data_IF_686320921667
#
_entry.id   IF_686320921667
#
_cell.length_a   1.000
_cell.length_b   1.000
_cell.length_c   1.000
_cell.angle_alpha   90.00
_cell.angle_beta   90.00
_cell.angle_gamma   90.00
#
_symmetry.space_group_name_H-M   'P 1'
#
loop_
_entity.id
_entity.type
_entity.pdbx_description
1 polymer ?
#
# COMPACT_ATOMS: atom_id res chain seq x y z
N UNK A 1 24.52 -6.08 0.94
CA UNK A 1 23.38 -7.37 0.82
C UNK A 1 23.37 -8.43 1.24
N UNK A 2 24.12 -9.36 1.67
CA UNK A 2 23.90 -10.44 2.23
C UNK A 2 22.95 -10.01 3.72
N UNK A 3 23.70 -9.24 4.17
CA UNK A 3 22.67 -8.74 5.60
C UNK A 3 21.51 -8.35 5.79
N UNK A 4 21.15 -7.82 4.50
CA UNK A 4 19.61 -7.30 4.15
C UNK A 4 18.82 -8.67 3.40
N UNK A 5 19.17 -9.61 2.61
CA UNK A 5 18.67 -10.75 2.30
C UNK A 5 18.25 -11.29 3.55
N UNK A 6 19.09 -11.66 4.70
CA UNK A 6 18.81 -12.49 5.92
C UNK A 6 17.77 -11.88 6.61
N UNK A 7 17.87 -10.51 6.50
CA UNK A 7 16.80 -9.35 7.36
C UNK A 7 15.63 -9.45 6.86
N UNK A 8 15.58 -9.58 5.51
CA UNK A 8 13.94 -9.23 5.07
C UNK A 8 13.71 -10.97 4.80
N UNK A 9 14.45 -11.58 3.84
CA UNK A 9 14.07 -13.11 3.98
C UNK A 9 13.90 -14.19 5.69
N UNK A 10 14.67 -14.41 6.21
CA UNK A 10 14.70 -15.30 6.61
C UNK A 10 14.60 -14.51 8.58
N UNK A 11 14.53 -13.79 8.85
CA UNK A 11 14.69 -12.63 10.13
C UNK A 11 12.38 -12.27 9.78
N UNK A 12 11.87 -12.27 8.65
CA UNK A 12 10.82 -12.06 8.68
C UNK A 12 9.88 -13.25 8.85
N UNK A 13 10.15 -14.41 8.16
CA UNK A 13 9.43 -15.45 8.37
C UNK A 13 9.57 -16.07 9.62
N UNK A 14 11.05 -15.81 10.39
CA UNK A 14 10.70 -16.45 11.76
C UNK A 14 9.59 -15.59 12.95
N UNK A 15 9.53 -14.27 12.29
CA UNK A 15 8.50 -13.26 13.23
C UNK A 15 7.30 -13.28 12.95
N UNK A 16 7.05 -13.74 11.42
CA UNK A 16 5.85 -13.97 11.18
C UNK A 16 4.84 -14.14 12.12
N UNK A 17 4.92 -15.86 12.64
CA UNK A 17 4.55 -16.60 13.59
C UNK A 17 3.57 -15.55 14.44
N UNK A 18 4.04 -14.96 14.73
CA UNK A 18 3.88 -13.39 15.99
C UNK A 18 2.73 -12.41 15.57
N UNK A 19 2.12 -12.31 14.19
CA UNK A 19 2.22 -11.36 13.68
C UNK A 19 0.46 -11.62 13.44
N UNK A 20 -0.45 -11.51 14.66
CA UNK A 20 -1.80 -12.37 14.70
C UNK A 20 -2.74 -11.33 13.34
N UNK A 21 -2.03 -10.27 12.58
CA UNK A 21 -2.85 -9.68 11.51
C UNK A 21 -3.55 -10.25 10.77
N UNK A 22 -2.78 -11.21 10.56
CA UNK A 22 -3.30 -12.39 10.20
C UNK A 22 -5.01 -12.30 9.35
N UNK A 23 -5.75 -12.76 10.80
CA UNK A 23 -6.84 -13.01 10.91
C UNK A 23 -8.06 -11.73 10.30
N UNK A 24 -7.39 -10.69 10.54
CA UNK A 24 -8.13 -9.39 10.07
C UNK A 24 -8.48 -9.67 8.86
N UNK A 25 -6.71 -9.78 7.89
CA UNK A 25 -6.98 -10.10 6.58
C UNK A 25 -7.73 -11.13 5.67
N UNK A 26 -8.27 -12.29 6.40
CA UNK A 26 -9.01 -13.50 5.92
C UNK A 26 -10.75 -12.96 6.19
N UNK A 27 -10.65 -12.37 7.52
CA UNK A 27 -11.73 -11.55 7.38
C UNK A 27 -12.64 -10.38 6.51
N UNK A 28 -11.79 -10.00 5.94
CA UNK A 28 -11.60 -8.64 5.36
C UNK A 28 -12.15 -9.36 3.46
N UNK A 29 -10.96 -10.87 3.34
CA UNK A 29 -11.67 -11.45 2.26
C UNK A 29 -13.29 -12.36 2.70
N UNK A 30 -13.85 -12.32 3.30
CA UNK A 30 -14.95 -12.91 3.58
C UNK A 30 -16.04 -11.72 3.38
N UNK A 31 -15.97 -10.70 3.46
CA UNK A 31 -16.75 -9.36 3.49
C UNK A 31 -16.33 -9.06 2.15
N UNK A 32 -15.39 -9.25 1.35
CA UNK A 32 -15.10 -9.03 0.07
C UNK A 32 -15.96 -9.68 -0.77
N UNK A 33 -16.04 -11.35 -0.71
CA UNK A 33 -16.29 -11.94 -1.43
C UNK A 33 -17.80 -11.76 -1.24
N UNK A 34 -18.32 -11.35 -0.47
CA UNK A 34 -19.83 -11.40 -0.45
C UNK A 34 -20.41 -10.15 -0.89
N UNK A 35 -20.10 -9.52 -1.03
CA UNK A 35 -20.00 -7.95 -1.80
C UNK A 35 -19.86 -7.96 -3.12
N UNK A 36 -18.56 -8.95 -3.49
CA UNK A 36 -18.31 -8.82 -5.34
C UNK A 36 -19.51 -10.03 -5.93
N UNK A 37 -19.81 -10.92 -5.00
CA UNK A 37 -21.36 -12.04 -5.43
C UNK A 37 -22.57 -11.24 -5.47
N UNK A 38 -22.83 -9.87 -4.52
CA UNK A 38 -24.27 -9.15 -4.33
C UNK A 38 -23.90 -8.77 -5.38
N UNK A 39 -22.97 -8.27 -5.80
CA UNK A 39 -23.04 -6.42 -6.56
C UNK A 39 -22.66 -7.06 -8.26
N UNK A 40 -21.65 -8.18 -8.47
CA UNK A 40 -20.90 -8.17 -9.77
C UNK A 40 -21.43 -9.93 -10.23
N UNK A 41 -21.73 -9.84 -11.74
CA UNK A 41 -22.41 -11.34 -12.10
C UNK A 41 -20.99 -11.87 -13.28
N UNK A 42 -20.28 -12.53 -12.81
CA UNK A 42 -19.15 -12.82 -13.64
C UNK A 42 -19.79 -13.70 -15.04
N UNK A 43 -19.74 -13.00 -16.34
CA UNK A 43 -20.09 -14.17 -17.40
C UNK A 43 -18.35 -14.74 -17.64
N UNK A 44 -18.52 -16.17 -17.28
CA UNK A 44 -17.46 -16.69 -17.35
C UNK A 44 -16.66 -16.91 -18.69
N UNK A 45 -18.10 -16.78 -19.34
CA UNK A 45 -17.34 -17.01 -21.14
C UNK A 45 -16.72 -15.89 -22.03
N UNK A 46 -16.74 -14.33 -21.26
CA UNK A 46 -16.39 -13.53 -21.61
C UNK A 46 -15.00 -12.92 -21.41
N UNK A 47 -13.83 -14.07 -21.46
CA UNK A 47 -12.13 -13.50 -20.78
C UNK A 47 -11.60 -13.81 -22.03
N UNK A 48 -11.77 -13.71 -23.25
CA UNK A 48 -10.75 -12.95 -24.54
C UNK A 48 -9.73 -12.18 -24.45
N UNK A 49 -8.95 -12.27 -25.09
CA UNK A 49 -7.91 -10.84 -25.73
C UNK A 49 -8.76 -10.03 -26.26
N UNK A 50 -9.61 -10.45 -27.15
CA UNK A 50 -10.96 -9.57 -28.16
C UNK A 50 -11.54 -8.52 -27.44
N UNK A 51 -12.59 -9.12 -26.53
CA UNK A 51 -13.15 -9.15 -25.34
C UNK A 51 -12.59 -7.71 -24.53
N UNK A 52 -11.29 -7.86 -24.13
CA UNK A 52 -10.40 -7.04 -23.48
C UNK A 52 -9.94 -6.00 -24.18
N UNK A 53 -9.33 -6.23 -25.55
CA UNK A 53 -9.77 -4.75 -26.61
C UNK A 53 -10.81 -4.04 -27.32
N UNK A 54 -11.80 -4.93 -27.03
CA UNK A 54 -12.97 -4.13 -27.30
C UNK A 54 -13.56 -3.45 -25.97
N UNK A 55 -13.23 -3.66 -24.77
CA UNK A 55 -13.62 -2.96 -23.59
C UNK A 55 -12.83 -1.80 -23.44
N UNK A 56 -11.48 -1.95 -23.93
CA UNK A 56 -10.48 -1.00 -23.85
C UNK A 56 -10.79 0.64 -25.01
N UNK A 57 -11.31 -0.27 -25.66
CA UNK A 57 -11.96 0.64 -26.95
C UNK A 57 -13.14 1.34 -27.04
N UNK A 58 -14.18 0.65 -25.90
CA UNK A 58 -15.45 1.26 -25.43
C UNK A 58 -14.65 2.28 -23.84
N UNK A 59 -14.08 1.73 -23.50
CA UNK A 59 -13.22 2.61 -22.00
C UNK A 59 -13.14 3.95 -22.43
N UNK A 60 -11.86 3.98 -23.22
CA UNK A 60 -10.97 4.65 -23.87
C UNK A 60 -11.44 6.31 -24.09
N UNK A 61 -12.89 6.43 -24.75
CA UNK A 61 -13.49 7.53 -24.84
C UNK A 61 -14.16 7.71 -23.60
N UNK A 62 -14.68 7.28 -22.92
CA UNK A 62 -15.60 7.92 -21.41
C UNK A 62 -14.49 8.60 -20.82
N UNK A 63 -13.21 7.49 -20.65
CA UNK A 63 -12.26 7.75 -19.65
C UNK A 63 -11.25 9.20 -19.91
N UNK A 64 -11.06 9.59 -21.01
CA UNK A 64 -10.58 10.67 -22.11
C UNK A 64 -11.26 11.93 -21.90
N UNK A 65 -12.45 11.80 -22.75
CA UNK A 65 -13.52 12.88 -22.81
C UNK A 65 -14.29 13.24 -21.73
N UNK A 66 -15.29 12.19 -21.19
CA UNK A 66 -16.16 12.36 -19.74
C UNK A 66 -15.25 12.41 -18.90
N UNK A 67 -14.80 11.95 -18.63
CA UNK A 67 -14.19 11.31 -17.04
C UNK A 67 -13.51 12.85 -16.50
N UNK A 68 -12.60 13.62 -16.87
CA UNK A 68 -12.71 15.07 -16.82
C UNK A 68 -13.71 15.76 -16.04
N UNK A 69 -14.64 15.57 -16.93
CA UNK A 69 -15.72 16.30 -16.80
C UNK A 69 -15.99 16.12 -14.87
N UNK A 70 -16.63 14.72 -15.10
CA UNK A 70 -17.27 14.02 -14.18
C UNK A 70 -15.84 14.14 -12.49
N UNK A 71 -14.93 14.05 -13.19
CA UNK A 71 -13.97 13.94 -11.56
C UNK A 71 -14.08 15.36 -11.14
N UNK A 72 -14.49 16.86 -11.85
CA UNK A 72 -14.39 18.14 -11.26
C UNK A 72 -15.63 18.04 -10.74
N UNK A 73 -16.80 17.58 -10.93
CA UNK A 73 -18.35 17.11 -10.03
C UNK A 73 -17.56 16.63 -8.96
N UNK A 74 -17.31 15.40 -9.02
CA UNK A 74 -17.09 14.19 -7.64
C UNK A 74 -16.07 15.38 -6.91
N UNK A 75 -15.61 16.21 -7.08
CA UNK A 75 -14.42 16.72 -6.14
C UNK A 75 -15.14 17.75 -5.20
N UNK A 76 -16.47 18.50 -6.46
CA UNK A 76 -17.14 19.42 -5.52
C UNK A 76 -18.13 18.74 -4.58
N UNK A 77 -18.54 17.56 -4.65
CA UNK A 77 -19.55 16.53 -4.03
C UNK A 77 -18.74 16.36 -2.32
N UNK A 78 -20.11 16.76 -1.54
CA UNK A 78 -20.10 16.16 -0.09
C UNK A 78 -20.04 15.04 0.39
N UNK A 79 -20.41 13.87 -0.30
CA UNK A 79 -20.67 12.61 -0.71
C UNK A 79 -19.09 12.29 -1.36
N UNK A 80 -18.39 12.59 -1.86
CA UNK A 80 -17.07 11.91 -2.39
C UNK A 80 -16.48 12.50 -0.83
N UNK A 81 -16.52 13.59 -0.41
CA UNK A 81 -15.58 14.07 0.34
C UNK A 81 -15.87 13.57 1.73
N UNK A 82 -16.92 12.79 2.08
CA UNK A 82 -17.56 12.20 3.28
C UNK A 82 -16.54 10.59 2.61
N UNK A 83 -16.79 10.34 1.70
CA UNK A 83 -16.23 8.90 1.77
C UNK A 83 -14.61 8.41 1.71
N UNK A 84 -14.19 10.16 1.08
CA UNK A 84 -12.56 10.13 1.18
C UNK A 84 -12.00 10.36 2.51
N UNK A 85 -12.96 10.90 3.60
CA UNK A 85 -12.93 10.84 5.33
C UNK A 85 -13.01 9.45 5.54
N UNK A 86 -13.81 8.86 5.18
CA UNK A 86 -14.32 7.69 5.96
C UNK A 86 -12.83 6.61 5.40
N UNK A 87 -12.22 6.70 4.11
CA UNK A 87 -11.21 5.99 3.61
C UNK A 87 -9.61 6.24 4.25
N UNK A 88 -9.53 7.86 4.30
CA UNK A 88 -9.02 7.97 4.92
C UNK A 88 -8.51 7.46 6.66
N UNK A 89 -9.37 7.47 7.43
CA UNK A 89 -9.90 7.44 9.23
C UNK A 89 -9.59 6.03 9.07
N UNK A 90 -10.12 5.09 7.74
CA UNK A 90 -9.65 3.57 7.51
C UNK A 90 -8.43 3.48 7.47
N UNK A 91 -7.51 4.23 6.44
CA UNK A 91 -6.03 4.02 6.38
C UNK A 91 -5.59 4.08 7.70
N UNK A 92 -5.70 4.79 8.33
CA UNK A 92 -5.16 5.54 9.80
C UNK A 92 -5.34 4.10 10.19
N UNK A 93 -6.75 3.62 10.51
CA UNK A 93 -6.56 2.16 11.17
C UNK A 93 -5.74 0.91 10.72
N UNK A 94 -5.49 0.86 9.82
CA UNK A 94 -5.00 -0.66 9.12
C UNK A 94 -3.43 0.06 9.13
N UNK A 95 -3.22 1.44 8.62
CA UNK A 95 -1.71 1.46 8.74
C UNK A 95 -0.82 1.88 9.50
N UNK A 96 -1.63 3.01 10.63
CA UNK A 96 -0.41 3.34 12.10
C UNK A 96 -0.17 2.52 13.16
N UNK A 97 -1.57 1.46 13.19
CA UNK A 97 -2.14 0.62 14.64
C UNK A 97 -1.02 -0.52 13.86
N UNK A 98 -0.97 -1.08 13.00
CA UNK A 98 -0.04 -2.23 12.26
C UNK A 98 1.60 -1.68 12.82
N UNK A 99 1.74 -0.26 12.30
CA UNK A 99 2.86 -0.08 12.82
C UNK A 99 3.20 0.40 13.98
N UNK A 100 2.76 0.66 14.52
CA UNK A 100 2.58 0.67 16.26
C UNK A 100 2.81 -0.72 17.26
N UNK A 101 2.32 -1.49 16.51
CA UNK A 101 2.31 -2.98 17.14
C UNK A 101 3.47 -3.70 16.96
N UNK A 102 3.77 -3.09 15.54
CA UNK A 102 5.57 -3.59 15.16
C UNK A 102 6.54 -2.85 15.84
N UNK A 103 6.30 -1.56 16.25
CA UNK A 103 7.19 -1.03 17.07
C UNK A 103 7.70 -1.65 18.27
N UNK A 104 6.49 -1.67 18.71
CA UNK A 104 6.57 -2.37 20.36
C UNK A 104 6.93 -3.68 20.30
N UNK A 105 6.95 -4.46 19.15
CA UNK A 105 7.44 -5.72 18.84
C UNK A 105 8.93 -5.79 18.91
N UNK A 106 9.20 -4.68 17.82
CA UNK A 106 11.19 -4.67 18.24
C UNK A 106 11.55 -3.95 19.16
N UNK A 107 10.82 -3.32 19.97
CA UNK A 107 11.37 -2.91 21.52
C UNK A 107 11.27 -3.27 22.14
N UNK A 108 10.46 -5.05 21.99
CA UNK A 108 10.44 -5.60 23.72
C UNK A 108 9.06 -5.34 24.17
N UNK A 109 8.38 -4.05 23.91
CA UNK A 109 7.38 -3.72 24.79
C UNK A 109 6.05 -4.33 24.43
N UNK A 110 5.78 -5.32 24.00
CA UNK A 110 4.63 -6.06 24.07
C UNK A 110 4.31 -7.32 24.66
N UNK A 111 3.49 -6.88 25.50
CA UNK A 111 2.63 -7.68 26.41
C UNK A 111 1.68 -8.65 25.84
N UNK A 112 1.07 -9.56 26.22
CA UNK A 112 0.19 -10.79 25.85
C UNK A 112 -1.30 -10.13 25.42
N UNK A 113 -1.61 -9.30 25.39
CA UNK A 113 -2.34 -8.58 25.16
C UNK A 113 -2.27 -7.17 24.02
N UNK A 114 -1.64 -7.34 23.07
CA UNK A 114 -1.16 -6.13 22.57
C UNK A 114 -1.54 -6.01 21.42
N UNK A 115 -2.90 -6.29 21.13
CA UNK A 115 -3.64 -5.76 19.99
C UNK A 115 -4.48 -4.35 19.91
N UNK A 116 -5.62 -4.13 21.21
CA UNK A 116 -5.93 -3.05 21.66
C UNK A 116 -5.09 -2.50 22.69
N UNK A 117 -4.15 -2.36 23.13
CA UNK A 117 -3.29 -1.23 23.55
C UNK A 117 -1.92 -0.98 23.14
N UNK A 118 -1.84 -1.43 21.52
CA UNK A 118 -1.62 -0.72 20.00
C UNK A 118 -2.41 0.43 19.77
N UNK A 119 -3.56 0.10 19.70
CA UNK A 119 -4.87 0.99 18.85
C UNK A 119 -4.82 2.64 20.33
N UNK A 120 -5.12 1.92 21.44
CA UNK A 120 -4.64 3.18 22.93
C UNK A 120 -3.76 3.48 22.99
N UNK A 121 -2.84 3.60 22.03
CA UNK A 121 -1.31 3.95 22.28
C UNK A 121 -1.18 4.92 21.79
N UNK A 122 -2.13 5.10 20.37
CA UNK A 122 -2.00 6.25 19.47
C UNK A 122 -2.11 7.86 19.99
N UNK A 123 -1.78 8.97 19.94
CA UNK A 123 -2.01 10.26 20.13
C UNK A 123 -2.03 10.64 18.73
N UNK A 124 -3.25 11.85 19.02
CA UNK A 124 -3.64 12.91 18.17
C UNK A 124 -2.14 13.30 17.52
N UNK A 125 -1.38 14.05 17.75
CA UNK A 125 -0.08 14.46 17.13
C UNK A 125 0.41 13.76 16.09
N UNK A 126 0.91 11.91 16.40
CA UNK A 126 1.04 11.34 15.38
C UNK A 126 -0.30 10.82 13.96
N UNK A 127 -1.39 11.35 14.49
CA UNK A 127 -2.55 11.00 13.39
C UNK A 127 -2.24 12.29 12.65
N UNK A 128 -1.99 13.50 13.07
CA UNK A 128 -2.00 14.74 12.56
C UNK A 128 -0.52 14.80 11.56
N UNK A 129 0.65 14.21 12.46
CA UNK A 129 1.91 14.24 11.07
C UNK A 129 1.51 13.29 10.08
N UNK A 130 0.91 11.95 10.28
CA UNK A 130 0.75 11.05 9.21
C UNK A 130 0.00 11.57 8.22
N UNK A 131 -1.41 12.32 8.44
CA UNK A 131 -2.48 13.25 7.40
C UNK A 131 -1.95 14.48 6.97
N UNK A 132 -0.79 14.57 7.66
CA UNK A 132 0.53 15.92 6.48
C UNK A 132 1.39 15.54 5.67
N UNK A 133 1.83 14.35 5.90
CA UNK A 133 2.83 13.31 5.01
C UNK A 133 1.84 12.46 4.18
N UNK A 134 1.01 12.22 4.41
CA UNK A 134 -0.25 11.75 3.21
C UNK A 134 -0.62 12.83 2.47
N UNK A 135 -0.99 13.92 3.26
CA UNK A 135 -1.44 15.15 2.23
C UNK A 135 -0.39 15.57 0.97
N UNK A 136 1.44 15.41 1.56
CA UNK A 136 2.01 16.29 0.47
C UNK A 136 2.27 14.68 -0.51
N UNK A 137 2.20 13.51 0.33
CA UNK A 137 1.86 12.34 -1.10
C UNK A 137 0.93 12.17 -2.22
N UNK A 138 -0.62 12.37 -1.64
CA UNK A 138 -1.61 12.70 -2.32
C UNK A 138 -1.37 13.90 -3.05
N UNK A 139 -0.78 15.07 -2.95
CA UNK A 139 -0.18 16.05 -4.04
C UNK A 139 0.57 15.87 -5.19
N UNK A 140 1.39 14.69 -4.80
CA UNK A 140 2.48 14.18 -6.05
C UNK A 140 1.84 13.28 -6.58
N UNK A 141 0.87 12.17 -6.31
CA UNK A 141 0.24 11.74 -6.92
C UNK A 141 -0.47 12.52 -7.94
N UNK A 142 -1.46 12.98 -7.33
CA UNK A 142 -2.24 14.15 -8.36
C UNK A 142 -1.84 14.95 -9.17
N UNK A 143 -0.22 14.89 -9.14
CA UNK A 143 0.74 16.21 -10.17
C UNK A 143 0.90 14.90 -11.00
N UNK A 144 1.70 13.67 -10.65
CA UNK A 144 1.44 12.70 -11.37
C UNK A 144 0.59 11.72 -12.06
N UNK A 145 -0.46 12.27 -11.78
CA UNK A 145 -2.06 11.43 -12.39
C UNK A 145 -2.17 12.41 -13.57
N UNK A 146 -1.79 13.62 -13.24
CA UNK A 146 -2.19 15.00 -14.62
C UNK A 146 -1.60 14.40 -15.60
N UNK A 147 0.00 14.56 -15.36
CA UNK A 147 0.78 14.56 -15.96
C UNK A 147 0.71 13.55 -17.35
N UNK A 148 0.31 12.09 -16.15
CA UNK A 148 0.15 10.94 -17.06
C UNK A 148 -1.29 10.84 -17.99
N UNK A 149 -1.81 11.39 -17.27
CA UNK A 149 -3.50 11.38 -17.95
C UNK A 149 -3.17 12.29 -19.26
N UNK A 150 -2.45 13.47 -19.25
CA UNK A 150 -2.49 14.50 -20.39
C UNK A 150 -1.35 13.73 -21.78
N UNK A 151 -0.42 13.19 -21.49
CA UNK A 151 0.45 12.18 -22.14
C UNK A 151 -0.49 10.99 -22.95
N UNK A 152 -0.88 10.06 -21.69
CA UNK A 152 -1.90 9.47 -22.30
C UNK A 152 -3.10 10.06 -23.22
N UNK A 153 -3.77 10.71 -22.81
CA UNK A 153 -5.27 11.24 -23.33
C UNK A 153 -4.55 11.68 -24.81
N UNK A 154 -3.06 12.60 -25.11
CA UNK A 154 -2.41 12.84 -26.54
C UNK A 154 -2.11 11.57 -27.38
N UNK A 155 -1.61 10.63 -26.51
CA UNK A 155 -1.19 9.55 -27.68
C UNK A 155 -3.13 8.89 -28.01
N UNK A 156 -3.62 8.76 -27.21
CA UNK A 156 -5.03 7.97 -27.50
C UNK A 156 -5.62 8.45 -28.37
N UNK A 157 -5.64 10.33 -28.75
CA UNK A 157 -5.74 10.72 -30.14
C UNK A 157 -5.62 10.41 -31.12
N UNK A 158 -3.90 10.45 -31.12
CA UNK A 158 -3.15 10.06 -32.37
C UNK A 158 -3.02 8.59 -32.79
N UNK A 159 -3.78 7.72 -31.92
CA UNK A 159 -2.77 6.35 -32.02
C UNK A 159 -4.74 5.74 -32.16
N UNK A 160 -5.27 5.81 -31.19
CA UNK A 160 -7.07 5.37 -31.09
C UNK A 160 -6.75 4.71 -29.92
N UNK A 161 -8.13 3.96 -29.98
CA UNK A 161 -8.48 2.55 -29.12
C UNK A 161 -7.83 2.36 -27.79
N UNK A 162 -7.16 1.32 -27.10
CA UNK A 162 -6.99 1.09 -25.65
C UNK A 162 -5.34 1.40 -25.40
N UNK A 163 -4.62 2.14 -26.83
CA UNK A 163 -3.13 2.47 -26.37
C UNK A 163 -3.10 3.57 -25.24
N UNK A 164 -3.61 4.53 -25.16
CA UNK A 164 -3.84 5.36 -24.03
C UNK A 164 -4.09 5.14 -22.47
N UNK A 165 -4.94 3.93 -22.41
CA UNK A 165 -5.25 3.64 -21.42
C UNK A 165 -4.27 2.41 -20.16
N UNK A 166 -3.75 2.04 -21.42
CA UNK A 166 -2.43 0.82 -21.48
C UNK A 166 -1.38 2.03 -20.99
N UNK A 167 -1.04 3.25 -21.35
CA UNK A 167 -0.21 4.29 -21.23
C UNK A 167 -0.02 4.59 -20.14
N UNK A 168 -1.19 5.19 -20.00
CA UNK A 168 -2.22 5.71 -18.39
C UNK A 168 -1.34 4.78 -17.39
N UNK A 169 -1.96 3.29 -17.79
CA UNK A 169 -2.10 2.23 -16.39
C UNK A 169 -0.37 2.34 -16.21
N UNK A 170 0.53 2.17 -17.24
CA UNK A 170 2.06 2.11 -17.03
C UNK A 170 2.56 3.12 -16.33
N UNK A 171 2.59 4.44 -16.50
CA UNK A 171 2.78 5.59 -16.14
C UNK A 171 2.13 5.87 -14.84
N UNK A 172 1.26 4.94 -14.45
CA UNK A 172 0.88 4.91 -12.88
C UNK A 172 1.47 4.00 -12.22
N UNK A 173 1.54 2.91 -12.59
CA UNK A 173 2.41 1.74 -12.45
C UNK A 173 3.60 2.46 -12.02
N UNK A 174 4.40 3.02 -12.77
CA UNK A 174 5.91 3.79 -12.38
C UNK A 174 5.73 4.53 -11.05
N UNK A 175 4.87 5.40 -10.80
CA UNK A 175 4.88 6.40 -9.65
C UNK A 175 4.27 5.10 -8.42
N UNK A 176 3.45 4.07 -8.71
CA UNK A 176 2.89 2.74 -7.39
C UNK A 176 3.58 2.81 -6.59
N UNK A 177 5.14 2.71 -6.65
CA UNK A 177 6.46 2.59 -5.79
C UNK A 177 6.67 3.38 -4.63
N UNK A 178 6.67 4.79 -5.49
CA UNK A 178 6.73 6.12 -4.51
C UNK A 178 5.42 6.34 -3.30
N UNK A 179 4.27 6.23 -4.06
CA UNK A 179 3.07 6.11 -3.39
C UNK A 179 2.92 5.18 -2.07
N UNK A 180 3.29 4.15 -2.57
CA UNK A 180 3.13 2.56 -1.41
C UNK A 180 4.46 3.13 -0.47
N UNK A 181 5.66 3.48 -0.80
CA UNK A 181 6.86 3.49 -0.21
C UNK A 181 6.37 4.68 1.11
N UNK A 182 5.79 6.14 0.40
CA UNK A 182 5.51 7.31 1.01
C UNK A 182 4.51 6.58 2.32
N UNK A 183 3.46 5.81 2.37
CA UNK A 183 2.25 5.51 2.48
C UNK A 183 3.12 4.44 3.89
N UNK A 184 3.82 3.81 3.32
CA UNK A 184 4.62 2.73 4.35
C UNK A 184 5.64 3.63 5.17
N UNK A 185 6.31 4.65 4.90
CA UNK A 185 7.51 5.07 5.99
C UNK A 185 6.43 6.18 6.63
N UNK A 186 5.45 6.78 6.42
CA UNK A 186 4.68 7.61 6.73
C UNK A 186 4.21 6.90 8.15
N UNK A 187 3.57 6.26 8.02
CA UNK A 187 2.85 5.38 9.55
C UNK A 187 3.83 4.97 10.15
N UNK A 188 5.06 4.61 9.64
CA UNK A 188 6.41 3.97 10.81
C UNK A 188 6.87 5.59 11.22
N UNK A 189 7.38 6.12 10.33
CA UNK A 189 7.56 7.84 11.37
C UNK A 189 6.79 8.51 12.39
N UNK A 190 5.70 7.95 11.58
CA UNK A 190 4.58 8.71 13.09
C UNK A 190 4.22 8.27 14.40
N UNK A 191 4.72 6.79 14.34
CA UNK A 191 5.18 6.20 14.92
C UNK A 191 6.19 6.38 16.77
N UNK A 192 7.24 6.83 15.96
CA UNK A 192 8.40 7.01 16.55
C UNK A 192 8.18 8.33 17.74
N UNK A 193 8.26 7.73 18.64
CA UNK A 193 8.60 8.75 20.01
C UNK A 193 9.83 9.88 20.15
N UNK A 194 10.94 9.29 19.09
CA UNK A 194 11.92 10.20 19.00
C UNK A 194 11.43 11.59 18.01
N UNK A 195 12.21 12.22 18.18
CA UNK A 195 12.52 13.08 17.54
C UNK A 195 10.96 14.25 17.21
N UNK A 196 11.10 15.73 16.67
CA UNK A 196 10.65 16.46 16.89
C UNK A 196 9.69 16.59 15.25
N UNK A 197 8.26 17.19 15.33
CA UNK A 197 7.46 17.08 14.55
C UNK A 197 8.03 17.47 13.12
N UNK A 198 8.59 18.38 13.32
CA UNK A 198 9.51 19.05 11.79
C UNK A 198 10.64 18.28 11.17
N UNK A 199 11.40 17.82 12.50
CA UNK A 199 12.48 16.47 12.04
C UNK A 199 11.90 15.19 11.63
N UNK A 200 11.07 15.31 11.85
CA UNK A 200 10.40 13.57 11.27
C UNK A 200 9.80 14.11 9.93
N UNK A 201 9.42 15.46 9.58
CA UNK A 201 8.61 15.58 8.39
C UNK A 201 10.44 16.20 7.28
N UNK A 202 11.00 16.40 8.05
CA UNK A 202 12.35 16.13 6.87
C UNK A 202 12.90 14.77 6.78
N UNK A 203 12.96 14.30 7.67
CA UNK A 203 13.52 12.65 7.43
C UNK A 203 12.14 12.04 6.16
N UNK A 204 11.29 12.68 6.26
CA UNK A 204 10.44 11.68 5.87
C UNK A 204 10.40 12.23 4.27
N UNK A 205 10.57 13.39 3.80
CA UNK A 205 11.33 14.53 2.52
C UNK A 205 12.70 13.71 2.30
N UNK A 206 13.63 13.29 2.85
CA UNK A 206 14.65 12.65 2.69
C UNK A 206 14.32 11.55 1.82
N UNK A 207 13.53 10.79 1.68
CA UNK A 207 13.01 9.75 1.19
C UNK A 207 12.77 10.36 -0.46
N UNK A 208 12.35 11.40 -0.66
CA UNK A 208 12.04 12.01 -2.06
C UNK A 208 13.22 12.95 -2.56
N UNK A 209 13.78 13.48 -2.01
CA UNK A 209 15.07 14.41 -1.50
C UNK A 209 16.24 13.37 -1.87
N UNK A 210 17.19 12.56 -1.44
CA UNK A 210 17.89 12.20 -1.30
C UNK A 210 18.02 10.50 -2.24
N UNK A 211 18.68 10.70 -3.67
CA UNK A 211 18.86 9.89 -4.46
C UNK A 211 18.97 8.19 -4.04
N UNK A 212 20.13 8.64 -3.11
CA UNK A 212 20.53 6.99 -2.48
C UNK A 212 19.19 6.61 -1.81
N UNK A 213 18.37 7.09 -0.83
CA UNK A 213 17.50 6.55 -0.54
C UNK A 213 16.15 6.43 -1.50
N UNK A 214 16.31 7.18 -2.21
CA UNK A 214 14.76 6.77 -3.16
C UNK A 214 14.70 5.61 -4.29
N UNK A 215 16.06 5.58 -4.84
CA UNK A 215 16.21 4.28 -5.81
C UNK A 215 15.76 3.25 -4.94
N UNK A 216 16.77 3.10 -3.74
CA UNK A 216 16.46 1.48 -2.68
C UNK A 216 15.22 1.23 -2.34
N UNK A 217 14.72 2.46 -2.04
CA UNK A 217 13.09 2.53 -1.67
C UNK A 217 12.58 1.92 -3.49
N UNK A 218 12.70 3.22 -4.25
CA UNK A 218 11.46 2.50 -5.31
C UNK A 218 11.83 1.13 -5.45
N UNK A 219 12.97 0.96 -5.63
CA UNK A 219 13.49 -0.99 -5.92
C UNK A 219 12.78 -1.63 -5.56
N UNK A 220 12.88 -1.51 -3.89
CA UNK A 220 11.83 -2.47 -3.11
C UNK A 220 10.28 -2.37 -2.81
N UNK A 221 10.22 -1.29 -3.29
CA UNK A 221 8.35 -1.21 -3.34
C UNK A 221 7.96 -1.56 -4.46
N UNK A 222 9.07 -1.61 -5.44
CA UNK A 222 8.49 -2.14 -6.91
C UNK A 222 8.04 -3.53 -6.92
N UNK A 223 8.92 -4.48 -6.42
CA UNK A 223 8.85 -5.12 -5.89
C UNK A 223 7.84 -5.82 -5.10
N UNK A 224 7.60 -5.00 -4.02
CA UNK A 224 6.35 -4.93 -3.21
C UNK A 224 5.19 -5.06 -4.49
N UNK A 225 4.91 -3.96 -4.43
CA UNK A 225 3.95 -4.09 -5.35
C UNK A 225 3.52 -5.46 -6.64
N UNK A 226 4.29 -5.38 -7.26
CA UNK A 226 4.39 -6.78 -7.48
C UNK A 226 3.88 -7.68 -7.24
N UNK A 227 4.24 -8.64 -5.98
CA UNK A 227 3.92 -9.48 -5.46
C UNK A 227 2.93 -9.18 -4.51
N UNK A 228 2.37 -7.80 -3.88
CA UNK A 228 0.73 -8.07 -3.50
C UNK A 228 -0.03 -7.82 -4.66
N UNK A 229 0.13 -7.12 -5.82
CA UNK A 229 -0.29 -6.88 -7.15
C UNK A 229 -0.60 -8.64 -8.12
N UNK A 230 0.21 -9.28 -7.53
CA UNK A 230 -0.20 -10.93 -7.65
C UNK A 230 -0.82 -11.86 -6.79
N UNK A 231 -0.03 -11.85 -5.41
CA UNK A 231 -0.62 -12.52 -4.56
C UNK A 231 -1.16 -12.19 -4.00
N UNK A 232 -2.09 -10.57 -3.23
CA UNK A 232 -3.10 -10.03 -2.80
C UNK A 232 -4.12 -9.60 -3.90
N UNK A 233 -3.89 -9.15 -5.00
CA UNK A 233 -5.02 -9.11 -5.80
C UNK A 233 -5.22 -9.65 -6.91
N UNK A 234 -4.95 -10.11 -7.69
CA UNK A 234 -4.93 -11.01 -8.57
C UNK A 234 -5.13 -12.27 -8.96
N UNK A 235 -4.66 -13.04 -7.86
CA UNK A 235 -4.82 -14.60 -7.58
C UNK A 235 -6.30 -14.54 -6.21
N UNK A 236 -6.18 -13.67 -5.27
CA UNK A 236 -7.84 -13.94 -4.43
C UNK A 236 -8.61 -13.11 -5.55
N UNK A 237 -8.66 -12.04 -6.29
CA UNK A 237 -9.61 -11.65 -7.44
C UNK A 237 -10.14 -12.95 -7.93
N UNK A 238 -9.49 -12.93 -9.09
CA UNK A 238 -9.57 -14.38 -9.71
C UNK A 238 -10.04 -15.48 -9.16
N UNK A 239 -9.66 -15.97 -7.48
CA UNK A 239 -10.14 -17.31 -7.06
C UNK A 239 -11.60 -16.80 -6.31
N UNK A 240 -12.09 -15.85 -6.30
CA UNK A 240 -13.29 -15.17 -5.71
C UNK A 240 -14.70 -14.95 -6.70
N UNK A 241 -13.98 -14.64 -8.13
CA UNK A 241 -14.79 -14.75 -9.14
C UNK A 241 -14.66 -15.55 -10.14
N UNK A 242 -14.14 -16.71 -10.02
CA UNK A 242 -14.18 -18.08 -11.02
C UNK A 242 -14.28 -19.57 -10.18
N UNK A 243 -14.41 -19.11 -8.90
CA UNK A 243 -14.12 -20.88 -8.44
C UNK A 243 -15.43 -20.47 -7.87
N UNK A 244 -16.31 -21.65 -7.93
CA UNK A 244 -17.56 -22.34 -7.39
C UNK A 244 -17.51 -22.01 -5.94
N UNK A 245 -16.91 -23.35 -5.95
CA UNK A 245 -16.84 -23.49 -4.63
C UNK A 245 -16.21 -22.69 -3.73
N UNK A 246 -17.23 -22.69 -2.51
CA UNK A 246 -17.57 -21.35 -1.62
C UNK A 246 -15.43 -21.63 -0.46
N UNK A 247 -15.67 -22.98 0.23
CA UNK A 247 -14.59 -23.41 0.57
C UNK A 247 -12.95 -23.38 0.09
N UNK A 248 -13.29 -23.73 -1.60
CA UNK A 248 -11.61 -23.80 -2.37
C UNK A 248 -11.84 -22.49 -2.67
N UNK A 249 -12.51 -21.59 -2.95
CA UNK A 249 -12.14 -20.22 -3.47
C UNK A 249 -11.58 -19.16 -1.93
N UNK A 250 -12.06 -19.44 -0.77
CA UNK A 250 -11.56 -18.48 0.39
C UNK A 250 -10.09 -19.08 0.50
N UNK A 251 -9.98 -20.77 0.95
CA UNK A 251 -8.89 -21.25 1.37
C UNK A 251 -8.02 -20.82 -0.25
N UNK A 252 -7.98 -20.95 -1.71
CA UNK A 252 -7.18 -20.18 -2.54
C UNK A 252 -6.90 -18.35 -2.00
N UNK A 253 -7.35 -17.74 -1.79
CA UNK A 253 -7.45 -16.27 -1.69
C UNK A 253 -7.11 -16.04 -0.65
N UNK A 254 -7.18 -16.91 0.71
CA UNK A 254 -6.38 -16.73 2.07
C UNK A 254 -5.06 -17.10 2.07
N UNK A 255 -5.11 -18.43 1.40
CA UNK A 255 -3.23 -18.59 1.41
C UNK A 255 -2.45 -18.41 0.90
N UNK A 256 -3.13 -17.68 -0.53
CA UNK A 256 -2.45 -16.21 -1.25
C UNK A 256 -2.08 -15.14 -0.52
N UNK A 257 -3.50 -14.26 -0.38
CA UNK A 257 -3.09 -13.31 0.23
C UNK A 257 -2.10 -13.18 1.71
N UNK A 258 -2.21 -13.91 1.85
CA UNK A 258 -2.60 -13.76 4.06
C UNK A 258 -0.55 -13.63 4.49
N UNK A 259 0.04 -14.69 3.98
CA UNK A 259 1.10 -15.17 4.16
C UNK A 259 2.01 -13.73 3.05
N UNK A 260 1.59 -13.62 2.29
CA UNK A 260 2.40 -12.43 1.71
C UNK A 260 2.37 -11.21 1.56
N UNK A 261 1.13 -11.05 2.34
CA UNK A 261 1.11 -9.53 3.20
C UNK A 261 1.77 -9.73 4.37
N UNK A 262 1.46 -10.29 5.10
CA UNK A 262 2.29 -10.73 5.90
C UNK A 262 3.61 -10.35 5.84
N UNK A 263 4.31 -11.11 5.34
CA UNK A 263 5.95 -11.26 5.13
C UNK A 263 6.30 -9.69 4.11
N UNK A 264 5.48 -9.22 3.27
CA UNK A 264 5.94 -7.84 2.61
C UNK A 264 5.86 -6.48 3.98
N UNK A 265 4.89 -6.69 4.52
CA UNK A 265 4.50 -5.47 5.34
C UNK A 265 5.80 -5.55 6.58
N UNK A 266 6.00 -7.04 7.16
CA UNK A 266 7.27 -7.09 7.90
C UNK A 266 8.67 -6.63 7.29
N UNK A 267 8.98 -7.62 6.30
CA UNK A 267 10.00 -6.90 5.48
C UNK A 267 9.93 -5.23 5.15
N UNK A 268 8.89 -4.75 5.20
CA UNK A 268 8.51 -3.40 4.41
C UNK A 268 9.30 -2.41 6.03
N UNK A 269 9.04 -2.91 7.19
CA UNK A 269 9.27 -2.75 7.97
C UNK A 269 11.07 -2.47 8.75
N UNK A 270 11.55 -3.71 8.29
CA UNK A 270 13.01 -4.26 8.48
C UNK A 270 13.84 -3.38 7.22
N UNK A 271 12.99 -3.21 6.45
CA UNK A 271 13.31 -2.31 4.96
C UNK A 271 13.69 -0.74 5.83
N UNK A 272 12.78 -0.27 6.46
CA UNK A 272 12.68 0.95 6.81
C UNK A 272 13.81 1.59 7.70
N UNK A 273 14.11 0.27 9.30
CA UNK A 273 14.73 0.17 9.91
C UNK A 273 16.71 0.71 9.20
N UNK A 274 16.82 -0.56 7.95
CA UNK A 274 17.75 -0.86 7.68
C UNK A 274 18.10 0.48 7.18
N UNK A 275 17.21 1.05 5.75
CA UNK A 275 17.53 2.49 4.91
C UNK A 275 17.69 3.47 6.28
N UNK A 276 17.27 3.82 7.38
CA UNK A 276 17.11 4.98 8.02
C UNK A 276 17.84 4.85 9.68
N UNK A 277 18.75 3.84 9.53
CA UNK A 277 19.91 3.07 10.57
C UNK A 277 20.60 4.40 10.99
N UNK A 278 21.15 5.11 9.81
CA UNK A 278 21.90 6.38 10.26
C UNK A 278 21.69 7.99 10.70
N UNK A 279 19.71 7.82 10.99
CA UNK A 279 19.76 9.15 11.60
C UNK A 279 19.00 8.58 13.25
N UNK A 280 19.66 9.75 13.98
CA UNK A 280 19.77 9.62 15.45
C UNK A 280 18.14 9.36 15.58
N UNK A 281 17.04 9.63 15.13
CA UNK A 281 15.43 9.08 15.70
C UNK A 281 15.21 8.08 15.62
N UNK A 282 15.59 7.07 14.56
CA UNK A 282 15.82 5.68 13.84
C UNK A 282 16.98 4.66 15.24
N UNK A 283 18.10 5.62 15.03
CA UNK A 283 18.68 4.96 15.64
C UNK A 283 18.90 4.54 17.22
N UNK A 284 18.66 5.92 18.17
CA UNK A 284 18.03 5.52 19.30
C UNK A 284 16.82 5.01 19.69
N UNK A 285 15.90 4.86 18.88
CA UNK A 285 14.90 4.40 18.96
C UNK A 285 14.83 2.63 19.08
N UNK A 286 15.56 2.02 18.20
CA UNK A 286 16.04 0.97 17.62
C UNK A 286 17.19 0.11 18.73
N UNK A 287 18.08 1.06 19.19
CA UNK A 287 19.23 0.82 19.67
C UNK A 287 19.71 -0.79 20.62
N UNK A 288 18.44 -1.38 21.22
CA UNK A 288 18.92 -2.71 21.71
C UNK A 288 18.66 -3.56 20.24
N UNK A 289 17.87 -3.29 19.24
CA UNK A 289 17.23 -3.92 17.92
C UNK A 289 18.67 -4.13 17.06
N UNK A 290 19.36 -2.74 17.66
CA UNK A 290 20.35 -2.88 16.53
C UNK A 290 21.66 -3.65 17.02
N UNK A 291 21.94 -3.90 18.47
CA UNK A 291 22.87 -4.43 19.49
C UNK A 291 22.14 -6.00 19.12
N UNK A 292 21.55 -6.46 19.14
CA UNK A 292 20.62 -7.56 18.81
C UNK A 292 20.80 -8.30 17.39
N UNK A 293 21.06 -7.47 16.62
CA UNK A 293 21.30 -8.04 15.01
C UNK A 293 22.73 -7.62 14.82
N UNK A 294 23.81 -6.91 16.02
CA UNK A 294 25.03 -6.87 15.72
C UNK A 294 25.52 -5.37 14.30
N UNK A 295 24.42 -4.34 14.39
CA UNK A 295 24.35 -3.56 13.11
C UNK A 295 24.64 -2.20 13.81
#
# INVERSE_FOLDING_TARGET
>A
MKTLFTLIGVHSVRELVRYKSFFLLIFLLFIADRLLKSYVQVDKSSLGLDQLKAWGDQTAPWFFEEFPAKLWSWALSPQVWGLLAALFIAKQVISIWPSSDLRRMHRGEREDSGIWASLLALKGPQILWDAVAVGSLVLIGLFWAGISFTLASFFWHALGGAWGLLLFGFLLGGVSPVILGGLSFSSKLAVLHQGSFTRKLTLYFHLFTHWSLFWRAWVFFSLRVLLEGIFVGLVPAGALLFIDPFWLRLLIAGVSATPVYSLVKMASFKFFLWLYKGYPEVAEEYASYYQDLGL
#
